data_IF_615320150233
#
_entry.id   IF_615320150233
#
_cell.length_a   1.000
_cell.length_b   1.000
_cell.length_c   1.000
_cell.angle_alpha   90.00
_cell.angle_beta   90.00
_cell.angle_gamma   90.00
#
_symmetry.space_group_name_H-M   'P 1'
#
loop_
_entity.id
_entity.type
_entity.pdbx_description
1 polymer ?
#
# COMPACT_ATOMS: atom_id res chain seq x y z
N UNK A 1 9.58 14.00 -20.00
CA UNK A 1 9.89 13.65 -18.41
C UNK A 1 8.97 12.77 -18.00
N UNK A 2 9.33 11.36 -17.48
CA UNK A 2 8.42 11.11 -16.50
C UNK A 2 8.08 11.21 -15.16
N UNK A 3 7.14 11.42 -14.78
CA UNK A 3 6.55 11.43 -13.15
C UNK A 3 7.39 10.40 -12.48
N UNK A 4 7.82 10.74 -11.19
CA UNK A 4 8.42 10.20 -10.03
C UNK A 4 7.25 8.96 -9.92
N UNK A 5 8.12 7.54 -9.54
CA UNK A 5 6.65 6.68 -9.32
C UNK A 5 6.53 6.63 -8.35
N UNK A 6 4.63 6.46 -7.80
CA UNK A 6 4.24 5.83 -6.49
C UNK A 6 4.48 4.51 -5.89
N UNK A 7 5.32 4.25 -5.14
CA UNK A 7 4.80 2.80 -4.38
C UNK A 7 3.30 2.98 -3.51
N UNK A 8 3.56 1.53 -3.31
CA UNK A 8 2.10 1.47 -2.33
C UNK A 8 2.73 0.33 -1.37
N UNK A 9 2.80 0.31 -0.21
CA UNK A 9 2.77 -1.18 0.49
C UNK A 9 1.68 -1.62 0.98
N UNK A 10 1.79 -2.84 1.45
CA UNK A 10 0.72 -3.42 2.06
C UNK A 10 -0.18 -2.59 2.89
N UNK A 11 0.33 -2.24 3.62
CA UNK A 11 -0.20 -1.48 4.96
C UNK A 11 -1.67 -0.36 4.15
N UNK A 12 -0.89 0.12 3.27
CA UNK A 12 -1.36 1.14 2.56
C UNK A 12 -3.10 0.89 1.77
N UNK A 13 -2.47 -0.90 0.94
CA UNK A 13 -3.15 -1.51 0.13
C UNK A 13 -4.50 -1.63 0.96
N UNK A 14 -4.22 -2.88 1.98
CA UNK A 14 -5.09 -3.46 2.73
C UNK A 14 -5.71 -2.25 3.67
N UNK A 15 -5.36 -0.97 4.03
CA UNK A 15 -5.55 0.10 4.54
C UNK A 15 -6.98 0.46 3.47
N UNK A 16 -7.49 -0.13 2.69
CA UNK A 16 -9.10 0.59 2.38
C UNK A 16 -10.05 -1.10 3.18
N UNK A 17 -9.74 -2.01 4.24
CA UNK A 17 -10.70 -2.79 4.41
C UNK A 17 -10.03 -2.53 6.33
N UNK A 18 -9.08 -0.89 6.46
CA UNK A 18 -8.74 -1.07 8.09
C UNK A 18 -10.28 -0.72 8.74
N UNK A 19 -9.77 -1.32 10.09
CA UNK A 19 -11.46 -1.11 10.82
C UNK A 19 -11.19 0.55 11.14
N UNK A 20 -9.55 1.13 11.48
CA UNK A 20 -9.61 2.55 11.27
C UNK A 20 -10.11 3.09 10.36
N UNK A 21 -11.41 4.45 10.42
CA UNK A 21 -11.68 5.07 9.53
C UNK A 21 -10.81 5.70 8.67
N UNK A 22 -10.57 6.61 9.47
CA UNK A 22 -8.97 7.54 8.90
C UNK A 22 -7.96 6.90 7.81
N UNK A 23 -7.58 6.01 8.19
CA UNK A 23 -6.76 5.37 7.53
C UNK A 23 -7.39 4.36 6.62
N UNK A 24 -8.49 4.19 6.46
CA UNK A 24 -9.46 3.37 5.23
C UNK A 24 -10.12 4.57 4.40
N UNK A 25 -10.53 5.96 4.71
CA UNK A 25 -10.40 6.82 3.84
C UNK A 25 -9.94 7.47 2.99
N UNK A 26 -8.32 7.31 3.92
CA UNK A 26 -7.17 8.05 3.18
C UNK A 26 -6.24 6.56 2.07
N UNK A 27 -7.10 5.48 2.12
CA UNK A 27 -6.42 4.71 1.16
C UNK A 27 -7.33 4.85 0.17
N UNK A 28 -8.62 4.66 0.65
CA UNK A 28 -9.99 4.58 -0.53
C UNK A 28 -9.70 5.95 -1.58
N UNK A 29 -9.47 7.35 -0.69
CA UNK A 29 -9.28 8.22 -1.56
C UNK A 29 -8.25 7.97 -2.40
N UNK A 30 -7.24 7.55 -2.28
CA UNK A 30 -6.07 7.41 -3.23
C UNK A 30 -6.19 6.33 -4.23
N UNK A 31 -7.07 5.26 -4.27
CA UNK A 31 -7.14 4.18 -4.99
C UNK A 31 -8.68 4.69 -5.63
N UNK A 32 -9.79 5.62 -5.63
CA UNK A 32 -10.77 6.21 -6.22
C UNK A 32 -10.85 7.08 -6.97
N UNK A 33 -9.61 7.74 -6.76
CA UNK A 33 -9.33 8.84 -7.44
C UNK A 33 -8.38 8.78 -8.79
N UNK A 34 -7.46 7.49 -8.51
CA UNK A 34 -6.28 7.73 -9.26
C UNK A 34 -6.02 6.19 -9.83
N UNK A 35 -7.31 5.68 -10.27
CA UNK A 35 -7.12 4.59 -11.37
C UNK A 35 -6.35 4.29 -12.43
N UNK A 36 -6.16 5.52 -13.46
CA UNK A 36 -5.19 5.37 -14.00
C UNK A 36 -4.11 5.53 -13.67
N UNK A 37 -3.22 5.63 -12.72
CA UNK A 37 -2.35 6.19 -12.33
C UNK A 37 -0.60 5.80 -12.43
N UNK A 38 -1.30 4.12 -12.24
CA UNK A 38 -0.03 2.84 -12.57
C UNK A 38 0.68 3.25 -11.22
N UNK A 39 0.15 2.64 -10.55
CA UNK A 39 1.38 2.78 -9.12
C UNK A 39 2.23 1.51 -9.03
N UNK A 40 3.28 1.86 -8.18
CA UNK A 40 4.63 0.53 -8.14
C UNK A 40 3.81 -0.25 -6.90
N UNK A 41 3.41 -1.51 -6.94
CA UNK A 41 3.66 -2.45 -5.42
C UNK A 41 4.61 -3.56 -5.85
N UNK A 42 5.73 -3.51 -5.47
CA UNK A 42 6.80 -4.91 -5.25
C UNK A 42 6.12 -6.22 -4.90
N UNK A 43 6.61 -7.36 -5.00
CA UNK A 43 6.26 -8.55 -5.34
C UNK A 43 5.93 -9.44 -3.84
N UNK A 44 6.43 -8.69 -3.07
CA UNK A 44 6.76 -8.22 -1.10
C UNK A 44 6.19 -8.39 -0.52
N UNK A 45 5.65 -6.88 -1.32
CA UNK A 45 4.29 -6.81 0.00
C UNK A 45 2.81 -6.67 -0.94
N UNK A 46 3.10 -7.45 -2.51
CA UNK A 46 1.76 -8.17 -2.58
C UNK A 46 2.00 -9.84 -1.93
N UNK A 47 2.62 -10.22 -2.01
CA UNK A 47 2.89 -11.33 -1.22
C UNK A 47 2.32 -11.01 0.93
N UNK A 48 2.52 -10.21 1.28
CA UNK A 48 2.58 -9.71 2.86
C UNK A 48 0.78 -9.48 2.56
N UNK A 49 -0.11 -8.95 1.52
CA UNK A 49 -1.59 -8.79 1.26
C UNK A 49 -2.13 -10.31 1.41
N UNK A 50 -1.45 -10.57 0.39
CA UNK A 50 -1.73 -12.30 0.24
C UNK A 50 -1.67 -12.64 1.77
N UNK A 51 -0.59 -13.23 2.27
CA UNK A 51 -0.67 -13.71 3.69
C UNK A 51 -1.86 -13.65 4.69
N UNK A 52 -1.86 -12.11 4.64
CA UNK A 52 -3.06 -11.58 5.31
C UNK A 52 -4.50 -11.72 5.06
N UNK A 53 -4.54 -12.11 3.52
CA UNK A 53 -5.76 -12.80 3.36
C UNK A 53 -6.15 -14.37 3.48
N UNK A 54 -4.69 -14.81 3.45
CA UNK A 54 -5.14 -16.50 3.37
C UNK A 54 -5.17 -17.16 4.92
N UNK A 55 -5.00 -16.03 5.66
CA UNK A 55 -5.24 -16.42 7.13
C UNK A 55 -6.90 -16.37 7.56
N UNK A 56 -7.90 -15.72 6.63
CA UNK A 56 -9.09 -15.01 6.68
C UNK A 56 -9.98 -16.44 6.21
N UNK A 57 -10.87 -17.22 6.45
CA UNK A 57 -12.38 -17.93 6.00
C UNK A 57 -12.43 -18.36 4.30
N UNK A 58 -12.68 -19.46 3.70
CA UNK A 58 -13.01 -19.10 2.36
C UNK A 58 -13.90 -18.21 1.66
N UNK A 59 -15.12 -17.89 2.57
CA UNK A 59 -15.91 -17.30 2.12
C UNK A 59 -15.52 -15.30 2.07
N UNK A 60 -14.76 -15.07 3.17
CA UNK A 60 -13.64 -13.92 2.79
C UNK A 60 -12.35 -13.57 1.70
N UNK A 61 -12.45 -14.60 1.76
CA UNK A 61 -11.27 -14.74 0.26
C UNK A 61 -11.92 -14.90 -1.05
N UNK A 62 -12.81 -15.65 -1.14
CA UNK A 62 -13.61 -15.67 -1.92
C UNK A 62 -14.43 -13.95 -2.59
N UNK A 63 -14.73 -13.40 -1.31
CA UNK A 63 -15.03 -11.78 -1.83
C UNK A 63 -14.06 -10.74 -1.84
N UNK A 64 -12.81 -10.84 -1.52
CA UNK A 64 -12.00 -10.54 -1.49
C UNK A 64 -11.06 -10.12 -2.79
N UNK A 65 -10.88 -11.27 -2.97
CA UNK A 65 -10.03 -11.28 -4.46
C UNK A 65 -10.41 -10.99 -5.53
N UNK A 66 -11.85 -10.94 -6.06
CA UNK A 66 -12.70 -10.24 -6.85
C UNK A 66 -12.40 -8.86 -7.21
N UNK A 67 -12.24 -8.40 -6.20
CA UNK A 67 -12.27 -6.97 -5.92
C UNK A 67 -10.43 -6.46 -6.05
N UNK A 68 -9.35 -7.25 -5.42
CA UNK A 68 -8.34 -7.22 -5.45
C UNK A 68 -7.69 -7.10 -7.09
N UNK A 69 -8.11 -8.62 -7.60
CA UNK A 69 -7.78 -8.61 -9.22
C UNK A 69 -8.21 -7.05 -10.05
N UNK A 70 -9.70 -6.82 -9.69
CA UNK A 70 -10.06 -5.97 -10.68
C UNK A 70 -9.21 -4.51 -10.74
N UNK A 71 -9.15 -4.23 -9.17
CA UNK A 71 -8.43 -3.22 -9.28
C UNK A 71 -6.85 -2.75 -9.43
N UNK A 72 -6.13 -3.98 -9.41
CA UNK A 72 -4.96 -4.30 -9.98
C UNK A 72 -4.92 -4.32 -11.43
N UNK A 73 -5.80 -4.54 -12.48
CA UNK A 73 -5.82 -4.36 -13.55
C UNK A 73 -6.47 -3.31 -14.62
N UNK A 74 -7.45 -2.42 -12.92
CA UNK A 74 -7.40 -1.05 -13.76
C UNK A 74 -6.84 -0.37 -13.37
N UNK A 75 -5.79 -0.29 -12.50
CA UNK A 75 -5.01 0.46 -11.95
C UNK A 75 -3.95 0.27 -13.30
N UNK A 76 -3.79 -0.67 -13.76
CA UNK A 76 -2.46 -1.07 -14.33
C UNK A 76 -1.28 -1.56 -13.44
N UNK A 77 -1.65 -1.93 -11.87
CA UNK A 77 -0.61 -1.98 -11.30
C UNK A 77 0.96 -2.45 -11.56
N UNK A 78 1.87 -1.79 -11.87
CA UNK A 78 3.44 -2.41 -12.08
C UNK A 78 3.87 -3.03 -11.03
N UNK A 79 4.20 -4.31 -11.13
CA UNK A 79 4.79 -5.29 -10.31
C UNK A 79 6.14 -5.47 -10.38
N UNK A 80 7.12 -5.31 -9.36
CA UNK A 80 8.48 -5.73 -9.58
C UNK A 80 9.38 -6.68 -8.57
N UNK A 81 10.65 -6.84 -8.63
CA UNK A 81 11.21 -7.49 -7.57
C UNK A 81 11.95 -6.37 -7.22
N UNK A 82 13.23 -6.73 -6.56
CA UNK A 82 14.35 -5.68 -6.10
C UNK A 82 15.60 -5.98 -7.12
N UNK A 83 15.98 -5.26 -6.99
CA UNK A 83 17.42 -4.71 -8.09
C UNK A 83 18.66 -5.11 -7.55
N UNK A 84 19.68 -5.53 -7.70
CA UNK A 84 20.95 -5.21 -6.75
C UNK A 84 21.12 -4.14 -6.27
N UNK A 85 20.91 -3.06 -6.59
CA UNK A 85 21.68 -1.71 -6.44
C UNK A 85 20.57 -1.73 -5.17
N UNK A 86 19.55 -2.08 -5.04
CA UNK A 86 18.01 -2.08 -3.82
C UNK A 86 18.42 -2.40 -2.66
N UNK A 87 19.15 -3.61 -2.99
CA UNK A 87 19.46 -4.93 -2.14
C UNK A 87 20.68 -4.35 -1.59
N UNK A 88 21.94 -3.50 -1.95
CA UNK A 88 22.93 -3.41 -1.31
C UNK A 88 22.71 -1.94 -0.81
N UNK A 89 21.85 -1.14 -1.19
CA UNK A 89 21.68 0.40 -1.01
C UNK A 89 21.19 -0.30 0.91
N UNK A 90 20.10 -0.94 0.89
CA UNK A 90 19.23 -1.75 1.93
C UNK A 90 19.90 -1.99 3.53
N UNK A 91 21.08 -3.19 2.32
CA UNK A 91 22.23 -3.21 3.64
C UNK A 91 23.15 -2.27 3.99
N UNK A 92 23.08 -0.98 3.65
CA UNK A 92 24.95 -0.60 3.69
C UNK A 92 24.31 0.81 4.42
N UNK A 93 22.88 1.17 4.09
CA UNK A 93 22.96 2.64 4.35
C UNK A 93 22.37 2.43 6.15
N UNK A 94 22.99 3.13 6.76
CA UNK A 94 22.80 3.06 8.21
C UNK A 94 21.49 3.07 8.71
N UNK A 95 20.94 3.86 8.46
CA UNK A 95 19.13 4.07 8.65
C UNK A 95 18.45 2.98 7.92
N UNK A 96 18.68 2.94 6.93
CA UNK A 96 17.91 1.21 6.50
C UNK A 96 18.69 -0.16 7.07
N UNK A 97 19.32 -0.43 7.38
CA UNK A 97 20.06 -1.79 8.14
C UNK A 97 19.28 -1.81 9.17
N UNK A 98 19.05 -1.25 10.11
CA UNK A 98 18.30 -1.25 10.91
C UNK A 98 16.53 -1.81 11.23
N UNK A 99 16.37 -1.74 9.98
CA UNK A 99 14.47 -1.99 9.76
C UNK A 99 14.66 -3.60 9.66
N UNK A 100 13.27 -3.95 9.50
CA UNK A 100 13.58 -5.05 9.30
C UNK A 100 13.84 -5.31 7.46
N UNK A 101 13.83 -6.55 7.08
CA UNK A 101 14.30 -6.56 5.93
C UNK A 101 12.82 -5.91 4.98
N UNK A 102 11.90 -6.20 4.69
CA UNK A 102 10.59 -5.56 3.72
C UNK A 102 10.82 -4.16 3.80
N UNK A 103 11.05 -3.48 5.30
CA UNK A 103 10.95 -2.19 5.15
C UNK A 103 12.09 -1.56 4.28
N UNK A 104 13.19 -2.11 4.96
CA UNK A 104 14.70 -1.56 3.97
C UNK A 104 14.84 -1.75 2.41
N UNK A 105 14.02 -2.95 2.09
CA UNK A 105 14.34 -3.07 0.42
C UNK A 105 13.05 -2.03 -0.23
N UNK A 106 12.22 -1.75 0.63
CA UNK A 106 10.91 -1.27 -0.10
C UNK A 106 11.66 0.11 -0.01
N UNK A 107 12.16 0.65 1.23
CA UNK A 107 12.58 2.00 1.45
C UNK A 107 14.04 2.33 0.17
N UNK A 108 15.11 1.50 0.05
CA UNK A 108 15.59 1.58 -0.65
C UNK A 108 15.16 1.91 -2.72
N UNK A 109 14.45 0.95 -2.78
CA UNK A 109 13.31 0.80 -3.72
C UNK A 109 13.10 2.53 -4.22
N UNK A 110 12.35 3.20 -3.12
CA UNK A 110 11.61 4.23 -3.39
C UNK A 110 12.91 5.47 -3.38
N UNK A 111 13.59 5.04 -2.46
CA UNK A 111 15.09 6.13 -2.78
C UNK A 111 15.44 6.13 -4.36
N UNK A 112 16.07 5.03 -4.89
CA UNK A 112 16.66 4.47 -6.10
C UNK A 112 15.91 4.99 -7.30
N UNK A 113 14.79 4.83 -7.03
CA UNK A 113 13.17 5.23 -8.26
C UNK A 113 13.36 6.90 -7.86
N UNK A 114 14.10 7.45 -7.16
CA UNK A 114 13.64 9.07 -6.69
C UNK A 114 11.92 8.56 -6.37
N UNK A 115 11.31 7.85 -6.37
CA UNK A 115 9.91 7.81 -5.93
C UNK A 115 8.94 8.94 -4.67
N UNK A 116 8.24 8.36 -4.52
CA UNK A 116 7.29 8.22 -3.59
C UNK A 116 6.27 7.38 -3.02
N UNK A 117 6.05 7.23 -1.93
CA UNK A 117 5.58 6.04 -0.85
C UNK A 117 4.22 6.15 -0.38
N UNK A 118 3.44 5.81 -0.89
CA UNK A 118 1.49 5.84 0.14
C UNK A 118 1.72 4.71 1.03
N UNK A 119 1.85 5.14 2.46
CA UNK A 119 1.90 3.41 3.17
C UNK A 119 1.45 4.51 5.02
N UNK A 120 0.77 3.64 5.65
CA UNK A 120 0.43 3.64 7.11
C UNK A 120 1.42 3.07 7.71
N UNK A 121 2.37 2.25 7.84
CA UNK A 121 3.46 1.86 8.78
C UNK A 121 4.31 3.12 9.57
N UNK A 122 4.01 3.08 10.56
CA UNK A 122 4.30 4.01 11.07
C UNK A 122 5.95 4.10 11.20
N UNK A 123 6.88 3.06 10.99
CA UNK A 123 8.40 3.16 10.94
C UNK A 123 8.62 4.03 9.63
N UNK A 124 7.78 3.25 8.73
CA UNK A 124 8.46 4.16 7.17
C UNK A 124 8.36 5.97 7.34
N UNK A 125 7.01 6.27 7.94
CA UNK A 125 6.14 7.54 8.16
C UNK A 125 7.61 7.79 8.75
N UNK A 126 8.44 7.37 9.32
CA UNK A 126 8.92 8.11 10.63
C UNK A 126 11.11 8.59 10.27
N UNK A 127 10.71 7.72 8.66
CA UNK A 127 12.24 7.65 8.13
C UNK A 127 12.72 9.19 7.79
N UNK A 128 14.09 9.31 8.17
CA UNK A 128 14.12 10.95 7.84
C UNK A 128 14.75 10.68 5.91
N UNK A 129 15.21 9.72 5.72
CA UNK A 129 15.62 9.63 4.49
C UNK A 129 13.93 9.56 3.57
N UNK A 130 13.32 9.18 3.94
CA UNK A 130 11.55 8.72 3.40
C UNK A 130 11.21 10.39 3.22
N UNK A 131 11.68 11.32 4.08
CA UNK A 131 11.61 12.45 4.48
C UNK A 131 11.12 13.44 2.72
N UNK A 132 9.78 14.17 2.66
CA UNK A 132 9.57 14.28 1.51
C UNK A 132 8.94 13.53 0.37
N UNK A 133 8.85 12.41 0.67
CA UNK A 133 8.55 11.35 -0.51
C UNK A 133 7.34 10.55 -0.04
N UNK A 134 6.70 10.96 1.31
CA UNK A 134 5.69 10.16 1.78
C UNK A 134 4.43 10.83 1.01
N UNK A 135 3.41 10.27 0.08
CA UNK A 135 2.02 10.46 -0.15
C UNK A 135 1.35 11.19 0.61
N UNK A 136 0.97 12.64 0.43
CA UNK A 136 0.06 13.46 1.43
C UNK A 136 -1.12 13.64 0.29
N UNK A 137 -2.04 13.06 1.09
CA UNK A 137 -3.59 13.66 0.03
C UNK A 137 -4.00 14.83 -0.05
N UNK A 138 -4.41 15.68 -1.33
CA UNK A 138 -4.44 16.85 -1.54
C UNK A 138 -5.42 17.39 -0.56
N UNK A 139 -5.19 18.64 -0.08
CA UNK A 139 -6.19 19.59 0.24
C UNK A 139 -7.58 20.16 0.07
N UNK A 140 -8.66 19.81 0.39
CA UNK A 140 -9.77 20.24 -0.04
C UNK A 140 -10.39 19.18 -1.24
N UNK A 141 -10.55 18.08 -1.34
CA UNK A 141 -11.35 17.44 -1.83
C UNK A 141 -12.11 16.72 -1.31
N UNK A 142 -13.35 17.50 -1.30
CA UNK A 142 -14.69 17.08 -0.68
C UNK A 142 -15.39 16.43 -1.45
N UNK A 143 -15.13 15.42 -2.48
CA UNK A 143 -15.61 14.64 -3.41
C UNK A 143 -15.98 13.31 -2.70
N UNK A 144 -17.30 12.65 -2.92
CA UNK A 144 -17.24 11.93 -2.01
C UNK A 144 -16.38 10.03 -2.89
N UNK A 145 -15.88 9.71 -2.08
CA UNK A 145 -14.66 8.61 -1.99
C UNK A 145 -15.71 7.40 -2.61
N UNK A 146 -15.46 6.93 -3.66
CA UNK A 146 -16.20 5.95 -4.42
C UNK A 146 -15.54 5.70 -6.16
N UNK A 147 -15.66 4.19 -6.04
CA UNK A 147 -14.89 3.75 -6.99
C UNK A 147 -16.24 3.57 -8.33
N UNK A 148 -15.90 3.23 -9.83
CA UNK A 148 -16.98 2.93 -10.72
C UNK A 148 -17.60 1.92 -10.40
N UNK A 149 -19.17 2.23 -10.55
CA UNK A 149 -20.43 1.13 -10.12
C UNK A 149 -19.89 -0.36 -9.83
N UNK A 150 -19.37 -0.87 -10.94
CA UNK A 150 -18.72 -2.61 -10.84
C UNK A 150 -17.84 -3.02 -9.97
N UNK A 151 -16.55 -1.91 -9.87
CA UNK A 151 -15.54 -2.25 -9.08
C UNK A 151 -15.76 -1.21 -7.49
N UNK A 152 -17.06 -0.94 -6.98
CA UNK A 152 -17.76 -0.63 -6.21
C UNK A 152 -18.58 -1.48 -5.32
N UNK A 153 -18.91 -2.38 -5.92
CA UNK A 153 -20.05 -3.00 -6.34
C UNK A 153 -19.11 -4.76 -5.13
N UNK A 154 -18.01 -4.68 -5.94
CA UNK A 154 -16.70 -5.90 -5.93
C UNK A 154 -16.05 -5.11 -4.23
N UNK A 155 -16.15 -4.11 -4.38
CA UNK A 155 -15.25 -3.26 -2.98
C UNK A 155 -16.45 -3.61 -1.73
N UNK A 156 -17.80 -3.01 -2.00
CA UNK A 156 -18.53 -3.45 -1.18
C UNK A 156 -18.70 -4.82 -0.72
N UNK A 157 -18.57 -5.95 -1.51
CA UNK A 157 -18.59 -7.25 -1.02
C UNK A 157 -17.48 -7.80 -0.26
N UNK A 158 -16.00 -6.65 -0.80
CA UNK A 158 -15.11 -7.22 -0.55
C UNK A 158 -14.67 -6.97 1.14
N UNK A 159 -15.67 -5.99 1.66
CA UNK A 159 -15.72 -5.67 2.83
C UNK A 159 -16.15 -6.57 4.49
N UNK A 160 -16.40 -7.52 4.08
CA UNK A 160 -16.76 -9.13 4.53
C UNK A 160 -14.84 -9.02 5.43
N UNK A 161 -13.91 -8.56 4.97
CA UNK A 161 -13.02 -8.62 5.29
C UNK A 161 -12.35 -7.03 5.84
N UNK A 162 -11.99 -7.38 7.80
CA UNK A 162 -11.43 -6.25 8.11
C UNK A 162 -10.63 -6.39 8.51
N UNK A 163 -9.41 -5.39 8.27
CA UNK A 163 -8.01 -5.44 8.46
C UNK A 163 -8.12 -4.83 9.91
N UNK A 164 -6.76 -5.62 10.96
CA UNK A 164 -7.03 -4.72 12.29
C UNK A 164 -5.29 -5.12 12.47
N UNK A 165 -4.26 -3.60 12.46
CA UNK A 165 -3.04 -3.44 12.61
C UNK A 165 -2.93 -4.35 14.16
N UNK A 166 -1.86 -5.12 14.26
CA UNK A 166 -1.58 -5.50 15.46
C UNK A 166 -0.93 -4.50 16.41
N UNK A 167 -0.60 -4.07 15.98
CA UNK A 167 0.24 -2.76 16.74
C UNK A 167 -0.89 -2.29 17.81
N UNK A 168 -1.63 -2.04 17.70
CA UNK A 168 -3.07 -1.67 18.33
C UNK A 168 -3.50 -1.97 19.87
N UNK A 169 -2.54 -3.08 19.97
CA UNK A 169 -3.04 -4.09 20.99
C UNK A 169 -1.83 -4.05 22.30
N UNK A 170 -1.32 -3.06 22.16
CA UNK A 170 0.18 -3.21 23.30
C UNK A 170 0.28 -1.51 23.62
N UNK A 171 -1.41 -1.21 24.00
CA UNK A 171 -1.20 -0.13 24.55
C UNK A 171 -2.42 -0.24 26.03
N UNK A 172 -1.67 -0.86 26.61
CA UNK A 172 -2.15 -0.87 28.45
C UNK A 172 -0.89 -0.97 29.22
#
# INVERSE_FOLDING_TARGET
>A
MTRPPLFIDASFFLGMHDGNEFRRLKSLSYFSRNLSAQPRMNYEQIGICDAVIWTQRREVQDLYYPFMDRLHTDMAIQRSGYTYHEIDTALSDPELRSLTPERALLAAQVLHSQGSLATHDPVLLKLDCLRGRIWIAPANDDSPVSFPPELQELYDASRAFIHHDEDSTHGN
#
